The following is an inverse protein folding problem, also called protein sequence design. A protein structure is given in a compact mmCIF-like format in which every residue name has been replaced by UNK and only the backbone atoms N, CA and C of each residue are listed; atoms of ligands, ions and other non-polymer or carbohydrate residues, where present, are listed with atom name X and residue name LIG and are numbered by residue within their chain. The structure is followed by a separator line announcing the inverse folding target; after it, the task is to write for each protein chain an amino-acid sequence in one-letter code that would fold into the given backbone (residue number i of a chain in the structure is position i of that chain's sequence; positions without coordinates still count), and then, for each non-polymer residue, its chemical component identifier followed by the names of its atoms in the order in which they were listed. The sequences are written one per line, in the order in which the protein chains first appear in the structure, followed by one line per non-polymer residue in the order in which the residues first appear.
data_IF_558697936229
#
_entry.id   IF_558697936229
#
_cell.length_a   1.000
_cell.length_b   1.000
_cell.length_c   1.000
_cell.angle_alpha   90.00
_cell.angle_beta   90.00
_cell.angle_gamma   90.00
#
_symmetry.space_group_name_H-M   'P 1'
#
loop_
_entity.id
_entity.type
_entity.pdbx_description
1 polymer ?
#
# COMPACT_ATOMS: atom_id res chain seq x y z
N UNK A 1 1.76 -25.87 -4.83
CA UNK A 1 1.16 -25.32 -5.32
C UNK A 1 -1.23 -25.04 -4.63
N UNK A 2 -1.12 -24.37 -3.98
CA UNK A 2 -2.49 -24.14 -3.78
C UNK A 2 -3.77 -23.73 -4.49
N UNK A 3 -4.72 -24.61 -4.54
CA UNK A 3 -5.69 -23.97 -5.63
C UNK A 3 -7.04 -24.77 -4.84
N UNK A 4 -7.82 -24.36 -5.97
CA UNK A 4 -9.76 -24.39 -6.01
C UNK A 4 -9.92 -22.85 -5.24
N UNK A 5 -11.42 -23.28 -4.93
CA UNK A 5 -12.23 -21.88 -4.60
C UNK A 5 -12.06 -21.47 -3.41
N UNK A 6 -11.85 -22.17 -2.25
CA UNK A 6 -11.46 -22.00 -0.93
C UNK A 6 -10.57 -20.54 -0.54
N UNK A 7 -10.45 -20.85 0.60
CA UNK A 7 -9.89 -19.57 1.36
C UNK A 7 -7.87 -20.76 2.10
N UNK A 8 -7.44 -19.58 2.12
CA UNK A 8 -5.61 -20.24 2.40
C UNK A 8 -5.79 -19.48 3.93
N UNK A 9 -5.21 -20.08 4.86
CA UNK A 9 -4.89 -19.46 6.25
C UNK A 9 -3.83 -20.02 6.24
N UNK A 10 -2.55 -19.11 6.90
CA UNK A 10 -1.34 -19.29 7.23
C UNK A 10 -1.55 -19.06 8.48
N UNK A 11 -1.56 -20.36 9.24
CA UNK A 11 -1.79 -20.20 10.47
C UNK A 11 -0.11 -20.70 11.65
N UNK A 12 -0.11 -20.14 13.02
CA UNK A 12 1.01 -20.62 13.88
C UNK A 12 2.19 -20.08 13.61
N UNK A 13 3.70 -19.78 14.50
CA UNK A 13 4.58 -18.93 14.14
C UNK A 13 5.70 -19.60 12.93
N UNK A 14 5.42 -20.56 12.56
CA UNK A 14 6.66 -21.62 11.57
C UNK A 14 6.49 -20.58 10.27
N UNK A 15 7.37 -20.59 9.54
CA UNK A 15 7.55 -20.22 7.96
C UNK A 15 6.60 -20.83 7.06
N UNK A 16 6.35 -20.16 6.01
CA UNK A 16 5.86 -21.09 4.50
C UNK A 16 6.39 -20.38 3.91
N UNK A 17 7.40 -21.20 3.07
CA UNK A 17 7.77 -20.75 1.44
C UNK A 17 7.00 -21.16 0.28
N UNK A 18 6.93 -19.94 -0.59
CA UNK A 18 6.09 -19.98 -1.78
C UNK A 18 7.43 -19.80 -2.72
N UNK A 19 7.30 -21.18 -3.47
CA UNK A 19 8.20 -20.96 -4.69
C UNK A 19 7.55 -21.31 -5.87
N UNK A 20 6.51 -21.27 -6.45
CA UNK A 20 5.29 -20.99 -7.38
C UNK A 20 4.31 -20.40 -7.27
N UNK A 21 3.51 -20.31 -8.48
CA UNK A 21 1.63 -19.42 -8.37
C UNK A 21 0.68 -20.21 -7.70
N UNK A 22 0.00 -20.16 -6.42
CA UNK A 22 -1.32 -19.85 -6.01
C UNK A 22 -2.31 -19.84 -7.11
N UNK A 23 -3.29 -20.64 -7.14
CA UNK A 23 -4.25 -20.38 -7.90
C UNK A 23 -5.88 -20.35 -7.41
N UNK A 24 -6.14 -20.57 -5.79
CA UNK A 24 -6.96 -20.22 -5.14
C UNK A 24 -7.90 -19.42 -5.20
N UNK A 25 -9.19 -18.95 -5.10
CA UNK A 25 -9.90 -17.44 -5.38
C UNK A 25 -10.14 -17.24 -4.24
N UNK A 26 -10.36 -18.03 -3.15
CA UNK A 26 -10.57 -17.60 -1.68
C UNK A 26 -9.54 -16.38 -1.12
N UNK A 27 -9.82 -15.66 -0.07
CA UNK A 27 -9.03 -14.84 1.16
C UNK A 27 -7.83 -15.99 1.29
N UNK A 28 -6.65 -14.60 1.28
CA UNK A 28 -5.09 -15.32 2.00
C UNK A 28 -5.30 -14.56 3.03
N UNK A 29 -5.56 -15.62 4.34
CA UNK A 29 -5.89 -15.16 6.08
C UNK A 29 -4.53 -15.36 6.41
N UNK A 30 -3.41 -14.25 7.29
CA UNK A 30 -2.48 -14.56 7.84
C UNK A 30 -2.48 -14.39 9.15
N UNK A 31 -2.69 -15.46 10.33
CA UNK A 31 -2.96 -15.35 11.70
C UNK A 31 -1.30 -15.63 12.79
N UNK A 32 -0.46 -16.18 11.63
CA UNK A 32 1.12 -16.40 12.47
C UNK A 32 1.86 -16.50 11.81
N UNK A 33 2.72 -16.47 12.46
CA UNK A 33 4.59 -16.63 11.76
C UNK A 33 4.57 -16.05 10.25
N UNK A 34 5.45 -16.86 9.29
CA UNK A 34 5.94 -16.24 8.40
C UNK A 34 5.43 -16.60 7.19
N UNK A 35 5.02 -15.89 6.02
CA UNK A 35 5.10 -16.26 4.26
C UNK A 35 6.35 -15.86 3.67
N UNK A 36 7.26 -16.38 3.54
CA UNK A 36 7.89 -16.07 2.18
C UNK A 36 7.68 -16.03 0.57
N UNK A 37 7.77 -15.08 -0.01
CA UNK A 37 7.50 -15.04 -1.33
C UNK A 37 8.38 -14.93 -2.20
N UNK A 38 8.99 -16.10 -2.58
CA UNK A 38 10.04 -16.00 -3.60
C UNK A 38 10.27 -16.19 -4.79
N UNK A 39 8.87 -15.98 -5.40
CA UNK A 39 9.06 -15.40 -7.03
C UNK A 39 7.36 -14.41 -7.24
N UNK A 40 7.56 -14.07 -8.22
CA UNK A 40 6.45 -13.14 -8.29
C UNK A 40 5.07 -14.03 -8.62
N UNK A 41 3.87 -12.98 -7.65
CA UNK A 41 2.57 -13.60 -7.76
C UNK A 41 2.44 -14.82 -7.25
N UNK A 42 3.14 -15.07 -6.57
CA UNK A 42 2.98 -16.60 -5.36
C UNK A 42 1.94 -16.75 -4.55
N UNK A 43 1.20 -15.40 -3.96
CA UNK A 43 -0.33 -15.62 -3.82
C UNK A 43 -0.43 -14.82 -5.02
N UNK A 44 -1.96 -15.31 -5.00
CA UNK A 44 -3.18 -14.81 -5.64
C UNK A 44 -3.80 -13.45 -5.54
N UNK A 45 -4.16 -12.71 -6.86
CA UNK A 45 -4.66 -11.27 -6.59
C UNK A 45 -5.53 -11.32 -5.51
N UNK A 46 -6.27 -12.11 -4.68
CA UNK A 46 -7.12 -12.39 -3.64
C UNK A 46 -7.04 -10.97 -2.40
N UNK A 47 -8.32 -10.37 -1.64
CA UNK A 47 -8.21 -10.02 -0.35
C UNK A 47 -7.18 -10.93 0.54
N UNK A 48 -6.20 -10.18 1.01
CA UNK A 48 -5.26 -10.25 1.99
C UNK A 48 -5.59 -9.67 3.55
N UNK A 49 -5.36 -10.23 4.18
CA UNK A 49 -5.97 -10.09 5.40
C UNK A 49 -4.93 -11.35 6.99
N UNK A 50 -4.38 -9.42 7.19
CA UNK A 50 -3.92 -9.87 9.24
C UNK A 50 -4.76 -10.01 10.07
N UNK A 51 -5.16 -10.98 11.10
CA UNK A 51 -5.59 -11.14 11.99
C UNK A 51 -4.84 -11.12 13.42
N UNK A 52 -3.40 -11.11 13.24
CA UNK A 52 -2.62 -11.12 14.52
C UNK A 52 -1.28 -10.62 13.99
N UNK A 53 -0.23 -10.71 14.69
CA UNK A 53 1.39 -10.71 14.35
C UNK A 53 1.26 -11.38 13.39
N UNK A 54 1.77 -11.31 12.30
CA UNK A 54 2.73 -12.46 11.57
C UNK A 54 3.04 -11.76 10.17
N UNK A 55 3.68 -11.82 9.15
CA UNK A 55 4.00 -11.57 8.40
C UNK A 55 4.82 -11.70 7.12
N UNK A 56 5.02 -10.89 6.06
CA UNK A 56 5.09 -11.29 5.02
C UNK A 56 6.35 -10.94 4.32
N UNK A 57 7.24 -11.86 3.86
CA UNK A 57 8.24 -11.15 3.43
C UNK A 57 8.62 -11.31 1.74
N UNK A 58 8.51 -9.79 0.61
CA UNK A 58 8.80 -10.36 -0.37
C UNK A 58 10.04 -10.37 -0.57
N UNK A 59 10.79 -11.46 -0.89
CA UNK A 59 12.12 -11.65 -0.93
C UNK A 59 13.06 -11.22 -1.61
N UNK A 60 13.28 -10.54 -2.86
CA UNK A 60 13.85 -10.15 -3.46
C UNK A 60 13.32 -8.84 -4.49
N UNK A 61 14.22 -8.06 -4.79
CA UNK A 61 14.28 -6.47 -5.69
C UNK A 61 13.52 -7.31 -6.70
N UNK A 62 13.75 -8.25 -7.84
CA UNK A 62 12.58 -8.33 -8.97
C UNK A 62 11.27 -8.72 -8.44
N UNK A 63 11.00 -9.33 -7.87
CA UNK A 63 9.64 -10.07 -7.04
C UNK A 63 8.90 -8.92 -7.18
N UNK A 64 7.42 -9.13 -7.69
CA UNK A 64 6.63 -8.18 -7.50
C UNK A 64 5.20 -8.98 -7.03
N UNK A 65 4.74 -8.58 -6.17
CA UNK A 65 3.50 -9.53 -5.55
C UNK A 65 2.18 -8.53 -5.58
N UNK A 66 1.08 -8.76 -6.59
CA UNK A 66 -0.17 -7.91 -6.41
C UNK A 66 -0.94 -8.96 -5.26
N UNK A 67 -1.84 -8.35 -4.73
CA UNK A 67 -2.67 -8.45 -3.56
C UNK A 67 -4.21 -7.81 -4.28
N UNK A 68 -4.95 -8.63 -3.28
CA UNK A 68 -6.83 -7.73 -3.34
C UNK A 68 -6.38 -6.57 -2.23
N UNK A 69 -7.44 -6.85 -1.83
CA UNK A 69 -8.21 -5.86 -1.03
C UNK A 69 -7.21 -6.19 0.44
N UNK A 70 -6.59 -5.48 1.13
CA UNK A 70 -5.30 -5.34 2.13
C UNK A 70 -6.72 -5.07 3.58
N UNK A 71 -6.36 -5.37 4.23
CA UNK A 71 -7.17 -5.43 5.58
C UNK A 71 -6.31 -6.09 7.18
N UNK A 72 -6.15 -5.14 8.03
CA UNK A 72 -5.57 -4.97 9.38
C UNK A 72 -6.02 -4.25 10.41
N UNK A 73 -7.18 -4.11 10.37
CA UNK A 73 -7.70 -3.13 11.62
C UNK A 73 -7.42 -3.70 12.69
N UNK A 74 -7.12 -2.61 13.73
CA UNK A 74 -6.71 -2.53 15.20
C UNK A 74 -5.53 -3.33 15.18
N UNK A 75 -4.75 -4.55 13.97
CA UNK A 75 -3.57 -5.28 14.10
C UNK A 75 -2.68 -4.05 13.79
N UNK A 76 -1.42 -3.91 14.49
CA UNK A 76 -0.04 -2.75 14.37
C UNK A 76 0.80 -4.05 14.69
N UNK A 77 1.17 -5.23 15.34
CA UNK A 77 2.25 -5.71 14.38
C UNK A 77 2.26 -6.59 13.42
N UNK A 78 0.71 -6.50 12.66
CA UNK A 78 1.27 -6.99 11.25
C UNK A 78 2.21 -6.74 10.34
N UNK A 79 3.33 -7.45 9.65
CA UNK A 79 4.29 -6.83 8.59
C UNK A 79 4.11 -6.87 7.19
N UNK A 80 4.57 -6.27 6.10
CA UNK A 80 5.16 -6.80 5.23
C UNK A 80 6.16 -6.28 4.90
N UNK A 81 6.97 -7.04 4.93
CA UNK A 81 8.12 -6.62 4.39
C UNK A 81 9.00 -6.91 2.73
N UNK A 82 8.84 -5.66 2.27
CA UNK A 82 9.12 -5.95 0.84
C UNK A 82 10.44 -5.34 0.01
N UNK A 83 11.47 -6.19 -0.68
CA UNK A 83 12.82 -5.90 -1.54
C UNK A 83 12.17 -5.63 -2.36
N UNK A 84 11.21 -5.74 -3.36
CA UNK A 84 10.42 -5.95 -4.27
C UNK A 84 9.34 -4.79 -4.96
N UNK A 85 8.53 -5.25 -5.38
CA UNK A 85 7.45 -4.33 -5.56
C UNK A 85 5.67 -4.92 -5.22
N UNK A 86 5.40 -4.28 -4.14
CA UNK A 86 4.03 -4.74 -3.77
C UNK A 86 2.81 -4.08 -4.34
N UNK A 87 1.86 -4.36 -5.22
CA UNK A 87 0.65 -3.61 -5.63
C UNK A 87 -0.14 -4.71 -4.59
N UNK A 88 -1.22 -3.24 -4.05
CA UNK A 88 -2.33 -3.78 -3.51
C UNK A 88 -3.58 -3.32 -4.41
N UNK A 89 -4.14 -4.07 -5.18
CA UNK A 89 -5.62 -3.78 -5.94
C UNK A 89 -6.87 -3.81 -4.96
N UNK A 90 -6.98 -2.77 -4.42
CA UNK A 90 -7.92 -2.22 -3.57
C UNK A 90 -9.71 -2.63 -4.19
N UNK A 91 -10.13 -3.47 -3.87
CA UNK A 91 -11.66 -3.92 -4.63
C UNK A 91 -12.60 -3.69 -3.45
N UNK A 92 -12.15 -2.91 -2.50
CA UNK A 92 -12.97 -2.79 -1.09
C UNK A 92 -12.47 -2.00 -0.15
N UNK A 93 -13.12 -0.99 0.90
CA UNK A 93 -12.36 -0.25 1.45
C UNK A 93 -11.44 -0.97 2.73
N UNK A 94 -10.34 -0.87 2.71
CA UNK A 94 -9.80 -1.59 3.99
C UNK A 94 -8.53 -0.47 4.90
N UNK A 95 -8.73 -0.97 5.83
CA UNK A 95 -7.39 -0.09 6.83
C UNK A 95 -6.56 -1.08 7.04
N UNK A 96 -5.22 -0.76 7.01
CA UNK A 96 -3.94 -1.53 6.95
C UNK A 96 -3.36 -0.68 8.12
N UNK A 97 -3.24 -1.26 9.82
CA UNK A 97 -2.69 -1.17 11.01
C UNK A 97 -1.24 -1.15 11.14
N UNK A 98 -1.05 -2.40 10.40
CA UNK A 98 0.61 -3.30 10.29
C UNK A 98 1.43 -2.50 9.14
N UNK A 99 2.94 -2.63 9.25
CA UNK A 99 3.98 -2.05 8.37
C UNK A 99 4.47 -2.53 7.65
N UNK A 100 4.50 -1.94 6.20
CA UNK A 100 4.88 -1.96 5.18
C UNK A 100 6.43 -1.28 5.25
N UNK A 101 7.40 -2.02 5.44
CA UNK A 101 9.25 -1.95 5.33
C UNK A 101 9.70 -2.87 4.30
N UNK A 102 10.73 -2.44 3.96
CA UNK A 102 12.14 -2.80 3.15
C UNK A 102 12.53 -1.90 2.08
N UNK A 103 13.12 -2.39 1.05
CA UNK A 103 13.56 -1.23 0.16
C UNK A 103 13.03 -1.19 -0.97
N UNK A 104 11.69 -1.85 -1.04
CA UNK A 104 10.65 -2.37 -2.30
C UNK A 104 9.99 -0.71 -2.47
N UNK A 105 9.01 -0.94 -3.63
CA UNK A 105 7.91 -0.10 -4.08
C UNK A 105 6.69 -0.73 -3.74
N UNK A 106 5.86 0.51 -2.96
CA UNK A 106 4.46 0.11 -2.83
C UNK A 106 3.32 0.34 -3.79
N UNK A 107 2.52 0.16 -4.57
CA UNK A 107 1.93 0.36 -5.87
C UNK A 107 -0.06 0.57 -5.33
N UNK A 108 -0.63 1.48 -5.34
CA UNK A 108 -1.93 1.30 -4.61
C UNK A 108 -2.50 1.76 -5.99
N UNK A 109 -3.92 0.61 -6.09
CA UNK A 109 -4.32 0.29 -7.33
C UNK A 109 -5.77 0.29 -6.66
N UNK A 110 -6.81 -0.29 -7.64
CA UNK A 110 -8.23 -1.01 -7.66
C UNK A 110 -8.72 0.54 -6.86
N UNK A 111 -10.20 0.67 -7.26
CA UNK A 111 -10.74 2.01 -7.03
C UNK A 111 -11.09 2.45 -5.53
N UNK A 112 -11.02 1.55 -4.92
CA UNK A 112 -11.29 1.78 -3.25
C UNK A 112 -10.26 2.20 -2.75
N UNK A 113 -10.98 2.51 -1.34
CA UNK A 113 -9.98 3.13 -0.12
C UNK A 113 -8.97 2.26 0.57
N UNK A 114 -7.46 2.82 0.05
CA UNK A 114 -6.68 1.89 1.17
C UNK A 114 -6.00 3.19 2.53
N UNK A 115 -6.75 2.73 3.39
CA UNK A 115 -6.20 3.47 4.61
C UNK A 115 -4.69 3.08 5.41
N UNK A 116 -3.74 3.62 4.94
CA UNK A 116 -2.39 3.37 6.21
C UNK A 116 -2.87 4.10 6.65
N UNK A 117 -2.56 3.55 8.38
CA UNK A 117 -2.37 4.23 9.43
C UNK A 117 -1.34 3.74 10.76
N UNK A 118 -0.79 2.74 10.01
CA UNK A 118 0.42 2.17 10.79
C UNK A 118 2.50 3.64 10.08
N UNK A 119 3.22 2.65 10.84
CA UNK A 119 4.31 3.50 10.61
C UNK A 119 5.19 2.67 9.37
N UNK A 120 5.34 3.34 8.02
CA UNK A 120 5.37 2.62 7.16
C UNK A 120 7.05 3.45 6.96
N UNK A 121 7.96 2.23 6.04
CA UNK A 121 9.61 2.18 6.61
C UNK A 121 9.92 1.79 4.83
N UNK A 122 9.46 1.72 3.83
CA UNK A 122 9.66 1.07 2.54
C UNK A 122 10.29 2.12 2.25
N UNK A 123 11.15 1.71 1.24
CA UNK A 123 11.98 2.96 0.49
C UNK A 123 11.84 3.52 -0.92
N UNK A 124 11.27 2.67 -1.56
CA UNK A 124 10.93 2.50 -2.90
C UNK A 124 9.90 3.51 -3.27
N UNK A 125 9.27 4.36 -2.10
CA UNK A 125 8.25 5.15 -2.43
C UNK A 125 6.89 4.42 -3.38
N UNK A 126 6.00 5.10 -3.62
CA UNK A 126 4.90 5.12 -3.39
C UNK A 126 3.99 5.81 -4.40
N UNK A 127 3.56 4.35 -5.93
CA UNK A 127 2.91 5.06 -6.64
C UNK A 127 1.04 4.68 -6.49
N UNK A 128 0.75 5.92 -6.67
CA UNK A 128 -1.10 5.92 -6.79
C UNK A 128 -1.49 5.85 -7.95
N UNK A 129 -1.71 4.82 -8.04
CA UNK A 129 -2.31 4.22 -10.10
C UNK A 129 -3.40 4.52 -9.90
N UNK A 130 -4.50 4.20 -8.79
CA UNK A 130 -6.02 4.17 -8.90
C UNK A 130 -6.50 4.65 -7.89
N UNK A 131 -7.67 4.96 -7.61
CA UNK A 131 -8.86 5.12 -6.30
C UNK A 131 -7.94 5.65 -5.17
N UNK A 132 -8.17 5.44 -4.10
CA UNK A 132 -7.27 6.32 -2.71
C UNK A 132 -6.82 5.76 -2.32
N UNK A 133 -5.65 6.43 -2.13
CA UNK A 133 -4.54 6.36 -0.88
C UNK A 133 -4.84 7.26 0.69
N UNK A 134 -5.62 6.53 1.65
CA UNK A 134 -5.59 7.57 2.99
C UNK A 134 -4.73 7.51 3.34
N UNK A 135 -3.84 8.51 4.26
CA UNK A 135 -2.93 8.81 5.06
C UNK A 135 -3.34 9.49 6.57
N UNK A 136 -3.33 8.32 7.10
CA UNK A 136 -3.98 8.71 9.16
C UNK A 136 -2.99 8.35 10.24
N UNK A 137 -1.65 7.97 9.91
CA UNK A 137 -0.66 7.83 11.30
C UNK A 137 0.18 9.03 11.27
N UNK A 138 0.80 9.67 10.05
CA UNK A 138 0.90 10.98 10.65
C UNK A 138 2.71 10.48 9.94
N UNK A 139 3.26 9.65 9.72
CA UNK A 139 4.20 8.42 9.25
C UNK A 139 3.27 7.26 8.34
N UNK A 140 2.44 7.10 7.94
CA UNK A 140 1.91 6.47 6.83
C UNK A 140 2.77 6.16 5.32
N UNK A 141 3.59 7.18 5.28
CA UNK A 141 4.33 7.16 4.27
C UNK A 141 5.92 7.41 4.58
N UNK A 142 6.63 6.96 3.94
CA UNK A 142 7.93 7.44 4.51
C UNK A 142 8.46 8.67 4.08
N UNK A 143 8.65 9.82 5.30
CA UNK A 143 9.58 10.95 5.32
C UNK A 143 10.30 11.00 3.69
N UNK A 144 11.06 10.60 3.24
CA UNK A 144 11.72 10.60 2.10
C UNK A 144 11.40 9.74 1.12
N UNK A 145 10.84 8.84 0.94
CA UNK A 145 9.92 8.96 0.48
C UNK A 145 9.19 9.03 -1.26
N UNK A 146 8.87 8.78 -2.65
CA UNK A 146 8.61 9.66 -3.17
C UNK A 146 6.96 9.06 -3.05
N UNK A 147 6.42 10.34 -3.66
CA UNK A 147 4.86 9.52 -4.24
C UNK A 147 4.46 9.90 -5.25
N UNK A 148 4.23 9.42 -6.38
CA UNK A 148 3.88 9.46 -7.69
C UNK A 148 2.08 9.05 -7.94
N UNK A 149 1.67 10.39 -8.63
CA UNK A 149 0.32 9.79 -8.92
C UNK A 149 0.03 9.91 -9.82
N UNK A 150 -0.82 9.15 -10.14
CA UNK A 150 -1.21 9.04 -12.42
C UNK A 150 -2.26 9.98 -12.50
N UNK A 151 -1.76 10.23 -14.07
CA UNK A 151 -2.76 10.90 -14.53
C UNK A 151 -4.16 9.85 -15.07
N UNK A 152 -4.91 9.60 -14.10
CA UNK A 152 -6.27 9.08 -14.03
C UNK A 152 -7.27 9.08 -12.93
N UNK A 153 -8.50 9.37 -13.79
CA UNK A 153 -9.51 10.11 -12.80
C UNK A 153 -9.61 8.45 -11.35
N UNK A 154 -9.89 9.19 -10.03
CA UNK A 154 -10.03 8.66 -9.47
C UNK A 154 -8.41 8.36 -8.48
N UNK A 155 -7.24 8.49 -8.73
CA UNK A 155 -6.27 8.22 -8.40
C UNK A 155 -5.98 9.82 -7.09
N UNK A 156 -6.13 9.76 -5.57
CA UNK A 156 -6.16 10.69 -5.05
C UNK A 156 -5.38 9.71 -3.72
N UNK A 157 -4.61 11.03 -3.35
CA UNK A 157 -3.97 10.94 -2.06
C UNK A 157 -4.49 11.83 -0.63
N UNK A 158 -5.23 11.25 -0.09
CA UNK A 158 -6.33 11.53 0.71
C UNK A 158 -5.17 11.87 2.30
N UNK A 159 -5.18 13.49 2.53
CA UNK A 159 -4.38 13.28 3.62
C UNK A 159 -5.60 13.77 5.04
N UNK A 160 -5.36 13.03 6.43
CA UNK A 160 -6.33 13.14 6.60
C UNK A 160 -5.53 13.44 8.44
N UNK A 161 -4.53 13.16 8.42
CA UNK A 161 -3.22 13.51 9.67
C UNK A 161 -2.41 13.82 8.87
N UNK A 162 -1.65 15.33 9.73
CA UNK A 162 -0.34 15.40 8.67
C UNK A 162 0.87 14.54 8.65
N UNK A 163 0.90 14.98 7.18
CA UNK A 163 1.96 13.90 6.69
C UNK A 163 3.10 14.44 6.16
N UNK A 164 4.34 13.91 6.06
CA UNK A 164 5.60 14.25 4.98
C UNK A 164 5.88 12.98 4.08
N UNK A 165 5.96 13.91 3.29
CA UNK A 165 6.91 12.97 1.92
C UNK A 165 8.00 13.16 1.44
N UNK A 166 9.15 12.66 0.84
CA UNK A 166 10.11 13.16 -0.04
C UNK A 166 9.71 13.73 -1.03
N UNK A 167 9.31 13.37 -2.39
CA UNK A 167 8.77 14.04 -3.30
C UNK A 167 7.54 13.50 -4.40
N UNK A 168 7.16 14.94 -4.87
CA UNK A 168 5.95 14.81 -5.42
C UNK A 168 5.94 15.00 -6.93
N UNK A 169 5.35 13.98 -7.50
CA UNK A 169 5.13 14.04 -9.19
C UNK A 169 3.86 13.52 -9.53
N UNK A 170 3.59 13.85 -11.08
CA UNK A 170 2.42 13.50 -11.55
C UNK A 170 1.07 14.26 -11.41
N UNK A 171 -0.41 13.38 -10.91
CA UNK A 171 -1.47 14.07 -10.93
C UNK A 171 -1.83 14.19 -12.23
N UNK A 172 -1.43 15.66 -13.17
CA UNK A 172 -1.80 15.86 -14.74
C UNK A 172 -3.69 15.73 -14.40
N UNK A 173 -3.85 16.57 -16.00
CA UNK A 173 -5.01 17.13 -15.91
C UNK A 173 -6.18 16.00 -16.09
N UNK A 174 -6.25 15.16 -16.17
CA UNK A 174 -7.18 14.02 -16.01
C UNK A 174 -6.98 12.98 -14.34
N UNK A 175 -6.33 13.26 -13.84
CA UNK A 175 -6.06 12.91 -12.81
C UNK A 175 -6.99 13.51 -11.48
N UNK A 176 -7.05 12.77 -10.54
CA UNK A 176 -7.54 13.03 -9.09
C UNK A 176 -9.13 12.72 -9.54
N UNK A 177 -9.86 13.38 -8.36
CA UNK A 177 -11.26 13.29 -7.77
C UNK A 177 -11.75 14.65 -8.06
N UNK A 178 -12.99 15.27 -7.77
CA UNK A 178 -13.62 16.20 -7.37
C UNK A 178 -13.26 17.30 -6.25
N UNK A 179 -12.44 16.24 -5.95
CA UNK A 179 -10.91 17.33 -4.48
C UNK A 179 -9.80 17.06 -4.97
N UNK A 180 -9.59 16.60 -6.22
CA UNK A 180 -8.00 17.67 -6.71
C UNK A 180 -7.40 15.93 -6.90
N UNK A 181 -6.34 16.18 -7.28
CA UNK A 181 -5.31 14.48 -6.84
C UNK A 181 -4.87 14.31 -5.78
N UNK A 182 -4.48 15.33 -5.04
CA UNK A 182 -4.20 15.64 -3.39
C UNK A 182 -5.18 16.13 -2.67
N UNK A 183 -5.96 15.47 -1.50
CA UNK A 183 -6.71 16.59 -0.72
C UNK A 183 -6.33 16.27 0.68
N UNK A 184 -6.31 17.80 1.46
CA UNK A 184 -5.78 17.58 2.81
C UNK A 184 -6.89 18.01 3.87
N UNK A 185 -7.05 17.44 4.78
CA UNK A 185 -8.14 17.74 5.60
C UNK A 185 -7.92 18.81 6.47
N UNK A 186 -9.29 19.08 7.56
CA UNK A 186 -8.64 20.66 8.16
C UNK A 186 -8.16 20.09 9.13
N UNK A 187 -7.11 20.90 9.27
CA UNK A 187 -5.82 20.75 10.64
C UNK A 187 -5.05 19.68 10.28
N UNK A 188 -5.16 19.39 8.93
CA UNK A 188 -3.72 18.64 8.22
C UNK A 188 -2.98 18.95 8.02
N UNK A 189 -1.80 19.04 7.81
CA UNK A 189 -0.86 19.49 6.80
C UNK A 189 0.01 18.21 6.01
N UNK A 190 0.20 18.65 4.76
CA UNK A 190 0.95 18.24 3.23
C UNK A 190 2.54 18.50 3.67
N UNK A 191 3.61 18.02 4.14
CA UNK A 191 5.28 18.37 3.76
C UNK A 191 5.58 17.96 2.97
N UNK A 192 6.22 18.61 1.74
CA UNK A 192 7.26 17.84 0.75
C UNK A 192 8.51 18.39 0.81
N UNK A 193 9.31 17.43 1.76
CA UNK A 193 11.00 17.48 1.14
C UNK A 193 11.62 17.17 0.33
N UNK A 194 11.43 17.97 -0.42
CA UNK A 194 11.79 17.56 -2.02
C UNK A 194 12.98 17.94 -1.73
N UNK A 195 14.21 16.95 -2.52
CA UNK A 195 15.73 17.36 -2.57
C UNK A 195 15.85 17.05 -4.41
N UNK A 196 15.45 17.26 -4.89
CA UNK A 196 15.52 16.41 -6.31
C UNK A 196 14.01 17.37 -7.27
N UNK A 197 14.95 17.81 -8.43
CA UNK A 197 13.30 18.07 -9.23
C UNK A 197 12.48 17.38 -9.90
N UNK A 198 11.23 17.89 -9.67
CA UNK A 198 10.16 16.59 -10.50
C UNK A 198 8.71 17.58 -10.49
N UNK A 199 8.18 17.07 -11.53
CA UNK A 199 6.70 18.25 -11.83
C UNK A 199 5.37 17.26 -11.58
N UNK A 200 4.77 17.88 -10.75
CA UNK A 200 3.18 17.94 -10.31
C UNK A 200 2.51 18.50 -11.54
N UNK A 201 1.65 17.97 -12.03
CA UNK A 201 0.84 18.78 -12.96
C UNK A 201 -0.65 18.80 -11.97
N UNK A 202 -0.88 18.21 -10.98
CA UNK A 202 -2.51 17.68 -10.42
C UNK A 202 -2.67 18.99 -9.63
N UNK A 203 -3.85 19.15 -9.05
CA UNK A 203 -4.91 19.53 -8.25
C UNK A 203 -4.10 19.19 -6.57
N UNK A 204 -3.95 19.95 -5.73
CA UNK A 204 -4.02 20.21 -4.53
C UNK A 204 -5.35 21.28 -3.83
N UNK A 205 -6.09 20.30 -3.40
CA UNK A 205 -7.18 20.85 -2.56
C UNK A 205 -7.08 20.78 -0.82
N UNK A 206 -8.48 21.19 -0.12
CA UNK A 206 -8.88 21.20 0.93
C UNK A 206 -9.03 22.28 1.48
N UNK A 207 -8.74 21.98 3.24
CA UNK A 207 -8.96 22.82 4.04
C UNK A 207 -7.66 23.15 4.92
N UNK A 208 -6.72 22.01 4.82
CA UNK A 208 -5.53 21.80 5.54
C UNK A 208 -4.83 22.70 5.18
N UNK A 209 -3.21 22.88 5.13
CA UNK A 209 -2.31 23.48 4.85
C UNK A 209 -1.39 22.36 3.96
N UNK A 210 -0.90 22.92 2.86
CA UNK A 210 0.21 22.19 2.16
C UNK A 210 1.30 23.36 1.55
#
# INVERSE_FOLDING_TARGET
MISGTGSFTKARNGTLELTGQSTYSGTTTISGGDIIISISNALPSNPLTFTNTANIYIFDSSITQTIGTLSASGVTGAKIDSAGTLTINQNANGIYSGRIIGTGAVVKSGSYILTLNGTNTYQGGTTISEGTLRVSGGNALLNSGSVILADVSGALLDVITSETIGSLSGGGIHGGTTYGNIAVASGATLTVNQTINRIFSGTISGAGAF
#
